data_IF_737460017176
#
_entry.id   IF_737460017176
#
_cell.length_a   1.000
_cell.length_b   1.000
_cell.length_c   1.000
_cell.angle_alpha   90.00
_cell.angle_beta   90.00
_cell.angle_gamma   90.00
#
_symmetry.space_group_name_H-M   'P 1'
#
loop_
_entity.id
_entity.type
_entity.pdbx_description
1 polymer ?
#
# COMPACT_ATOMS: atom_id res chain seq x y z
N UNK A 1 19.95 5.50 11.90
CA UNK A 1 18.82 5.11 12.75
C UNK A 1 17.44 4.92 12.89
N UNK A 2 16.81 6.09 11.92
CA UNK A 2 15.55 6.27 11.70
C UNK A 2 14.65 5.33 11.01
N UNK A 3 15.43 5.27 9.88
CA UNK A 3 15.28 4.06 8.61
C UNK A 3 15.10 2.70 9.08
N UNK A 4 16.69 2.25 9.95
CA UNK A 4 16.59 0.74 10.40
C UNK A 4 15.22 0.86 11.71
N UNK A 5 14.96 1.67 12.48
CA UNK A 5 13.74 1.54 13.24
C UNK A 5 12.65 1.40 12.61
N UNK A 6 12.15 2.17 11.62
CA UNK A 6 11.03 2.00 10.55
C UNK A 6 11.62 0.57 9.90
N UNK A 7 12.54 -0.28 9.34
CA UNK A 7 12.44 -1.17 8.40
C UNK A 7 11.76 -2.36 9.82
N UNK A 8 13.25 -2.34 10.63
CA UNK A 8 12.70 -2.93 12.00
C UNK A 8 10.99 -3.23 12.68
N UNK A 9 10.35 -1.71 12.69
CA UNK A 9 9.07 -2.18 13.06
C UNK A 9 7.95 -2.65 12.18
N UNK A 10 8.22 -2.84 10.09
CA UNK A 10 8.31 -3.12 9.75
C UNK A 10 7.66 -4.64 9.45
N UNK A 11 9.17 -4.91 10.00
CA UNK A 11 9.93 -6.44 10.03
C UNK A 11 8.76 -7.14 10.86
N UNK A 12 8.92 -6.63 12.17
CA UNK A 12 7.76 -7.07 13.44
C UNK A 12 6.11 -7.45 12.84
N UNK A 13 5.71 -6.00 12.14
CA UNK A 13 4.67 -5.85 11.41
C UNK A 13 4.73 -7.29 10.39
N UNK A 14 5.15 -7.64 9.70
CA UNK A 14 4.77 -8.16 8.52
C UNK A 14 5.19 -9.88 9.67
N UNK A 15 6.76 -9.91 10.54
CA UNK A 15 6.37 -11.43 11.48
C UNK A 15 4.71 -11.87 12.35
N UNK A 16 4.28 -10.68 12.59
CA UNK A 16 3.21 -10.97 13.27
C UNK A 16 1.90 -11.21 12.17
N UNK A 17 1.91 -10.65 11.07
CA UNK A 17 0.75 -10.82 10.19
C UNK A 17 1.16 -12.60 9.71
N UNK A 18 2.65 -12.87 9.82
CA UNK A 18 2.81 -14.03 8.70
C UNK A 18 2.52 -15.22 9.86
N UNK A 19 2.16 -14.85 11.18
CA UNK A 19 2.12 -15.82 12.55
C UNK A 19 0.12 -15.62 12.00
N UNK A 20 -0.55 -14.40 11.64
CA UNK A 20 -2.23 -15.05 11.96
C UNK A 20 -2.34 -15.66 10.54
N UNK A 21 -1.74 -15.40 9.46
CA UNK A 21 -2.20 -15.71 7.95
C UNK A 21 -1.51 -17.17 7.71
N UNK A 22 -0.32 -17.27 7.90
CA UNK A 22 0.22 -18.55 7.74
C UNK A 22 0.70 -19.80 8.72
N UNK A 23 0.57 -19.13 9.86
CA UNK A 23 0.96 -19.86 10.98
C UNK A 23 2.39 -19.90 11.46
N UNK A 24 3.40 -18.87 10.70
CA UNK A 24 4.99 -19.30 10.48
C UNK A 24 5.56 -18.09 11.36
N UNK A 25 6.10 -18.90 12.55
CA UNK A 25 6.80 -17.78 13.54
C UNK A 25 8.38 -17.42 12.79
N UNK A 26 8.74 -16.07 13.16
CA UNK A 26 9.85 -15.83 13.26
C UNK A 26 10.70 -15.26 14.32
N UNK A 27 11.74 -15.42 14.56
CA UNK A 27 12.34 -14.69 15.87
C UNK A 27 13.03 -13.43 15.70
N UNK A 28 13.43 -12.91 17.00
CA UNK A 28 13.68 -11.53 16.94
C UNK A 28 14.98 -11.60 16.08
N UNK A 29 15.72 -12.23 16.20
CA UNK A 29 17.08 -12.41 15.29
C UNK A 29 17.00 -12.10 14.13
N UNK A 30 16.21 -12.90 13.25
CA UNK A 30 15.76 -13.04 11.77
C UNK A 30 15.03 -11.81 11.35
N UNK A 31 14.06 -11.38 12.36
CA UNK A 31 13.35 -10.02 11.93
C UNK A 31 14.36 -8.93 11.69
N UNK A 32 15.34 -8.58 13.03
CA UNK A 32 16.40 -7.78 12.54
C UNK A 32 17.19 -8.10 11.24
N UNK A 33 18.23 -8.72 11.18
CA UNK A 33 18.93 -9.32 10.17
C UNK A 33 17.87 -8.84 8.75
N UNK A 34 17.07 -9.56 8.83
CA UNK A 34 16.45 -9.32 7.54
C UNK A 34 15.96 -7.83 7.24
N UNK A 35 15.20 -7.38 8.03
CA UNK A 35 15.22 -5.94 7.98
C UNK A 35 16.62 -5.04 7.54
N UNK A 36 17.83 -5.11 8.17
CA UNK A 36 19.05 -4.38 7.75
C UNK A 36 19.20 -4.55 6.77
N UNK A 37 19.61 -6.14 5.90
CA UNK A 37 19.43 -6.61 4.65
C UNK A 37 18.75 -5.95 3.55
N UNK A 38 17.39 -5.91 4.26
CA UNK A 38 16.24 -4.93 2.90
C UNK A 38 16.32 -3.41 2.72
N UNK A 39 17.07 -2.73 3.85
CA UNK A 39 17.71 -1.53 3.68
C UNK A 39 18.99 -1.54 3.01
N UNK A 40 19.78 -2.28 3.46
CA UNK A 40 21.18 -1.70 2.89
C UNK A 40 21.07 -2.18 1.27
N UNK A 41 20.14 -3.59 0.82
CA UNK A 41 19.70 -4.00 -0.95
C UNK A 41 19.02 -2.50 -1.47
N UNK A 42 18.01 -1.41 -1.04
CA UNK A 42 17.37 -0.39 -1.01
C UNK A 42 18.39 0.64 -1.61
N UNK A 43 19.08 1.09 0.01
CA UNK A 43 20.20 1.86 -0.51
C UNK A 43 21.20 1.66 -1.65
N UNK A 44 21.36 0.45 -1.51
CA UNK A 44 22.48 0.48 -2.67
C UNK A 44 21.45 0.35 -4.17
N UNK A 45 19.99 0.13 -4.20
CA UNK A 45 19.60 -0.11 -5.37
C UNK A 45 19.39 1.47 -5.71
N UNK A 46 18.98 2.57 -4.76
CA UNK A 46 18.77 3.82 -4.74
C UNK A 46 19.91 4.39 -6.14
N UNK A 47 21.53 4.15 -5.03
CA UNK A 47 22.61 4.98 -5.55
C UNK A 47 23.16 4.20 -7.04
N UNK A 48 22.25 2.69 -7.42
CA UNK A 48 22.42 2.57 -9.00
C UNK A 48 21.78 3.34 -9.83
N UNK A 49 20.11 4.10 -9.41
CA UNK A 49 19.50 4.89 -9.79
C UNK A 49 20.15 6.47 -10.45
N UNK A 50 21.06 7.22 -9.83
CA UNK A 50 21.41 8.35 -10.03
C UNK A 50 22.32 8.10 -10.97
N UNK A 51 23.11 7.04 -11.33
CA UNK A 51 24.05 7.08 -12.74
C UNK A 51 23.06 6.44 -14.25
N UNK A 52 21.43 5.83 -14.38
CA UNK A 52 20.86 5.96 -15.29
C UNK A 52 19.78 6.74 -15.35
N UNK A 53 19.60 7.70 -14.83
CA UNK A 53 18.45 8.48 -14.69
C UNK A 53 18.74 9.74 -15.51
N UNK A 54 20.22 9.53 -15.98
CA UNK A 54 21.28 11.00 -16.65
C UNK A 54 20.35 10.71 -18.61
N UNK A 55 20.22 9.93 -18.23
CA UNK A 55 20.29 9.76 -19.99
C UNK A 55 19.38 9.79 -20.79
N UNK A 56 17.66 10.07 -19.90
CA UNK A 56 16.65 9.74 -20.65
C UNK A 56 15.57 11.41 -19.92
N UNK A 57 16.62 12.17 -19.63
CA UNK A 57 16.03 13.87 -19.84
C UNK A 57 15.87 14.02 -21.26
N UNK A 58 14.92 13.08 -22.61
CA UNK A 58 14.15 13.53 -23.45
C UNK A 58 13.09 14.61 -23.54
N UNK A 59 13.24 15.84 -24.11
CA UNK A 59 12.65 17.15 -23.60
C UNK A 59 11.36 17.55 -24.26
N UNK A 60 10.59 15.98 -24.43
CA UNK A 60 9.05 16.01 -24.53
C UNK A 60 8.56 16.11 -23.45
N UNK A 61 7.79 17.49 -22.76
CA UNK A 61 6.75 17.69 -21.69
C UNK A 61 5.51 17.33 -22.45
N UNK A 62 5.23 15.34 -22.00
CA UNK A 62 4.18 14.92 -21.97
C UNK A 62 3.27 15.35 -20.74
N UNK A 63 2.77 16.73 -20.51
CA UNK A 63 1.96 16.79 -19.29
C UNK A 63 0.92 15.47 -19.32
N UNK A 64 1.99 14.88 -18.49
CA UNK A 64 1.50 13.65 -17.47
C UNK A 64 0.88 14.27 -16.37
N UNK A 65 -0.92 14.65 -16.40
CA UNK A 65 -1.77 14.72 -15.43
C UNK A 65 -1.48 14.16 -15.02
N UNK A 66 -1.03 14.38 -13.42
CA UNK A 66 -0.91 13.29 -12.62
C UNK A 66 -2.19 13.02 -11.59
N UNK A 67 -2.67 12.10 -12.48
CA UNK A 67 -3.90 11.32 -12.04
C UNK A 67 -3.79 11.32 -10.18
N UNK A 68 -4.34 11.80 -9.82
CA UNK A 68 -4.25 12.01 -8.22
C UNK A 68 -4.78 10.18 -7.77
N UNK A 69 -3.31 9.57 -7.31
CA UNK A 69 -3.69 8.11 -6.73
C UNK A 69 -4.66 7.48 -5.81
N UNK A 70 -5.70 7.06 -6.39
CA UNK A 70 -6.80 5.86 -5.25
C UNK A 70 -6.11 5.06 -4.39
N UNK A 71 -6.06 4.58 -3.19
CA UNK A 71 -5.83 3.51 -2.36
C UNK A 71 -6.74 3.04 -2.43
N UNK A 72 -7.12 1.73 -2.33
CA UNK A 72 -8.47 1.08 -2.55
C UNK A 72 -8.46 0.38 -1.38
N UNK A 73 -9.11 -0.43 -0.20
CA UNK A 73 -9.36 -1.77 0.56
C UNK A 73 -10.28 -2.20 1.16
N UNK A 74 -10.68 -3.40 1.10
CA UNK A 74 -11.82 -4.43 1.98
C UNK A 74 -11.55 -4.61 3.25
N UNK A 75 -12.75 -4.58 3.78
CA UNK A 75 -12.51 -5.74 5.51
C UNK A 75 -14.18 -6.17 5.30
N UNK A 76 -13.48 -7.24 6.08
CA UNK A 76 -14.60 -8.61 6.10
C UNK A 76 -14.75 -8.54 7.70
N UNK A 77 -16.21 -8.85 7.61
CA UNK A 77 -16.66 -8.41 9.05
C UNK A 77 -17.62 -9.99 9.27
N UNK A 78 -16.95 -10.97 9.26
CA UNK A 78 -17.71 -12.05 8.74
C UNK A 78 -18.62 -12.47 10.18
N UNK A 79 -18.48 -12.16 11.14
CA UNK A 79 -19.41 -11.94 12.56
C UNK A 79 -20.88 -11.47 12.31
N UNK A 80 -20.89 -10.32 11.90
CA UNK A 80 -21.80 -9.64 11.22
C UNK A 80 -22.62 -9.78 9.84
N UNK A 81 -21.81 -10.79 9.40
CA UNK A 81 -22.20 -10.92 7.98
C UNK A 81 -22.30 -10.04 6.65
N UNK A 82 -21.09 -9.00 7.24
CA UNK A 82 -20.77 -8.09 6.24
C UNK A 82 -19.52 -7.79 6.09
N UNK A 83 -19.77 -6.77 4.62
CA UNK A 83 -18.19 -6.65 4.32
C UNK A 83 -17.96 -4.76 4.73
N UNK A 84 -16.88 -4.14 4.23
CA UNK A 84 -16.76 -2.72 4.12
C UNK A 84 -15.70 -2.30 3.30
N UNK A 85 -15.83 -1.11 2.61
CA UNK A 85 -14.98 -0.81 1.76
C UNK A 85 -14.80 0.52 1.80
N UNK A 86 -12.96 1.04 1.48
CA UNK A 86 -12.11 1.97 2.06
C UNK A 86 -11.68 2.83 1.06
N UNK A 87 -11.79 3.93 0.67
CA UNK A 87 -10.78 4.18 -0.15
C UNK A 87 -10.20 5.85 -0.07
N UNK A 88 -9.25 6.26 -0.55
CA UNK A 88 -8.12 7.14 -0.08
C UNK A 88 -8.12 7.67 -1.36
N UNK A 89 -7.70 9.09 -1.75
CA UNK A 89 -6.62 9.97 -2.24
C UNK A 89 -6.03 11.16 -2.08
N UNK A 90 -4.80 10.99 -2.26
CA UNK A 90 -3.74 11.59 -1.64
C UNK A 90 -3.04 12.92 -2.47
N UNK A 91 -2.50 14.30 -2.31
CA UNK A 91 -1.59 14.75 -2.82
C UNK A 91 -0.46 14.49 -3.16
N UNK A 92 0.52 15.46 -3.80
CA UNK A 92 1.52 15.03 -4.43
C UNK A 92 2.70 14.84 -2.75
N UNK A 93 2.31 15.84 -1.99
CA UNK A 93 2.77 15.65 -0.71
C UNK A 93 2.44 14.37 0.42
N UNK A 94 1.51 13.77 -0.54
CA UNK A 94 1.22 12.53 0.49
C UNK A 94 -0.04 12.75 1.28
N UNK A 95 -0.57 14.36 1.54
CA UNK A 95 -1.82 14.86 2.43
C UNK A 95 -3.23 14.02 2.05
N UNK A 96 -3.82 13.35 3.17
CA UNK A 96 -5.30 12.77 2.23
C UNK A 96 -5.93 14.06 2.14
N UNK A 97 -6.52 14.03 0.46
CA UNK A 97 -7.51 15.44 -0.44
C UNK A 97 -8.78 14.66 0.03
N UNK A 98 -9.01 13.42 -0.13
CA UNK A 98 -10.26 12.67 0.49
C UNK A 98 -10.41 11.11 0.85
N UNK A 99 -11.11 10.89 1.37
CA UNK A 99 -11.75 9.30 2.00
C UNK A 99 -12.94 9.22 2.12
N UNK A 100 -13.46 7.87 1.64
CA UNK A 100 -14.93 7.44 1.82
C UNK A 100 -14.85 6.11 2.47
N UNK A 101 -16.03 5.30 2.56
CA UNK A 101 -16.17 4.26 3.31
C UNK A 101 -17.24 3.72 2.72
N UNK A 102 -18.04 2.81 2.63
CA UNK A 102 -19.11 1.91 2.34
C UNK A 102 -19.30 0.32 3.16
N UNK A 103 -20.55 0.26 3.84
CA UNK A 103 -20.83 -0.87 4.37
C UNK A 103 -21.83 -1.99 3.50
N UNK A 104 -21.58 -3.14 3.26
CA UNK A 104 -22.32 -4.08 2.66
C UNK A 104 -22.79 -5.16 3.56
N UNK A 105 -23.86 -5.46 2.98
CA UNK A 105 -24.76 -6.69 4.17
C UNK A 105 -23.97 -8.19 3.00
N UNK A 106 -23.55 -8.67 3.37
CA UNK A 106 -23.30 -10.66 3.39
C UNK A 106 -21.70 -10.75 3.37
N UNK A 107 -21.92 -11.67 2.91
CA UNK A 107 -20.34 -12.66 3.02
C UNK A 107 -19.65 -12.51 2.07
N UNK A 108 -18.36 -11.99 1.64
CA UNK A 108 -18.10 -12.27 0.22
C UNK A 108 -16.78 -12.41 0.54
N UNK A 109 -15.88 -13.09 0.41
CA UNK A 109 -14.26 -13.10 -0.21
C UNK A 109 -13.59 -12.37 -0.06
N UNK A 110 -12.68 -11.65 1.04
CA UNK A 110 -11.28 -10.33 0.73
C UNK A 110 -11.10 -10.31 -0.53
N UNK A 111 -10.74 -10.89 -1.48
CA UNK A 111 -10.74 -10.67 -3.18
C UNK A 111 -12.17 -10.05 -4.25
N UNK A 112 -13.16 -10.48 -3.39
CA UNK A 112 -14.39 -9.61 -3.45
C UNK A 112 -14.98 -8.43 -3.32
N UNK A 113 -14.54 -8.40 -1.86
CA UNK A 113 -14.59 -6.86 -1.34
C UNK A 113 -13.66 -5.99 -1.89
N UNK A 114 -12.43 -6.46 -2.51
CA UNK A 114 -11.41 -5.43 -2.76
C UNK A 114 -11.86 -5.04 -4.25
N UNK A 115 -12.37 -6.00 -5.65
CA UNK A 115 -12.79 -5.37 -6.20
C UNK A 115 -14.18 -4.54 -6.56
N UNK A 116 -15.09 -5.11 -5.41
CA UNK A 116 -15.97 -4.43 -5.06
C UNK A 116 -15.49 -2.85 -4.52
N UNK A 117 -14.53 -2.58 -3.85
CA UNK A 117 -14.03 -1.14 -3.69
C UNK A 117 -13.55 -0.74 -4.36
N UNK A 118 -12.86 -1.13 -5.57
CA UNK A 118 -12.27 -0.50 -6.79
C UNK A 118 -13.67 -0.13 -7.46
N UNK A 119 -14.61 -1.06 -8.00
CA UNK A 119 -15.76 -0.11 -8.82
C UNK A 119 -16.19 0.67 -8.16
N UNK A 120 -16.74 0.47 -6.75
CA UNK A 120 -17.22 1.92 -6.10
C UNK A 120 -16.33 2.50 -6.08
N UNK A 121 -14.98 2.64 -5.75
CA UNK A 121 -13.55 3.65 -5.81
C UNK A 121 -14.28 4.71 -7.26
N UNK A 122 -14.26 3.77 -8.33
CA UNK A 122 -14.03 4.19 -9.54
C UNK A 122 -15.82 5.42 -9.79
N UNK A 123 -16.67 4.34 -9.38
CA UNK A 123 -18.17 5.17 -9.51
C UNK A 123 -18.03 6.49 -8.68
N UNK A 124 -17.61 6.58 -7.53
CA UNK A 124 -17.51 7.93 -6.55
C UNK A 124 -16.46 9.05 -7.57
N UNK A 125 -15.20 8.76 -8.16
CA UNK A 125 -14.59 9.50 -9.41
C UNK A 125 -15.18 9.68 -10.12
N UNK A 126 -16.05 9.39 -10.74
CA UNK A 126 -16.92 9.81 -11.84
C UNK A 126 -18.10 10.60 -11.28
N UNK A 127 -18.44 10.48 -10.32
CA UNK A 127 -19.39 11.63 -9.56
C UNK A 127 -18.71 13.63 -9.55
N UNK A 128 -17.69 13.27 -9.82
CA UNK A 128 -16.96 14.93 -9.66
C UNK A 128 -16.55 15.03 -11.05
N UNK A 129 -16.89 14.11 -12.15
CA UNK A 129 -16.78 14.59 -13.66
C UNK A 129 -18.01 15.07 -14.18
#
# INVERSE_FOLDING_TARGET
MLEEAAMVAWGVWQARNAVVWNQNTSTAATIVLSARRALDQYQFAQSTKDGSLLLFRDNNKAIEHWTTPVNVNGAIFEQFGRYGVGYTTRDHDGKVLAAFNKSFEGRVQSEMAKIIGIKEALSWIDSFS
#
